data_IF_912925447706
#
_entry.id   IF_912925447706
#
_cell.length_a   1.000
_cell.length_b   1.000
_cell.length_c   1.000
_cell.angle_alpha   90.00
_cell.angle_beta   90.00
_cell.angle_gamma   90.00
#
_symmetry.space_group_name_H-M   'P 1'
#
loop_
_entity.id
_entity.type
_entity.pdbx_description
1 polymer ?
#
# COMPACT_ATOMS: atom_id res chain seq x y z
N UNK A 1 -2.93 12.34 1.74
CA UNK A 1 -2.30 11.81 0.55
C UNK A 1 -2.47 10.67 0.20
N UNK A 2 -1.81 9.90 -1.52
CA UNK A 2 -2.18 8.83 -1.57
C UNK A 2 -1.01 8.34 -2.17
N UNK A 3 -0.47 6.94 -1.42
CA UNK A 3 1.39 5.97 -1.50
C UNK A 3 0.89 5.12 -2.21
N UNK A 4 0.96 4.83 -3.76
CA UNK A 4 0.67 3.69 -4.11
C UNK A 4 1.76 3.00 -5.06
N UNK A 5 3.46 3.43 -3.55
CA UNK A 5 4.39 2.41 -3.51
C UNK A 5 5.08 2.27 -2.24
N UNK A 6 5.88 1.62 -2.90
CA UNK A 6 6.53 1.02 -1.84
C UNK A 6 8.07 1.78 -1.73
N UNK A 7 8.80 1.90 -0.61
CA UNK A 7 10.62 2.94 -0.55
C UNK A 7 11.29 1.58 -1.37
N UNK A 8 12.05 2.32 -1.83
CA UNK A 8 12.88 1.26 -2.98
C UNK A 8 14.45 1.40 -2.14
N UNK A 9 15.16 0.75 -2.38
CA UNK A 9 15.64 -0.59 -2.88
C UNK A 9 15.32 -1.57 -1.94
N UNK A 10 14.23 -1.80 -0.71
CA UNK A 10 14.17 -2.47 -0.28
C UNK A 10 11.84 -3.46 -0.35
N UNK A 11 12.04 -4.14 -0.14
CA UNK A 11 10.08 -4.30 -0.08
C UNK A 11 10.49 -4.36 1.48
N UNK A 12 11.21 -4.61 2.15
CA UNK A 12 11.44 -4.11 3.87
C UNK A 12 12.15 -4.26 4.40
N UNK A 13 12.30 -2.90 5.02
CA UNK A 13 13.39 -2.29 5.44
C UNK A 13 13.92 -2.74 7.07
N UNK A 14 14.93 -2.89 7.52
CA UNK A 14 15.29 -3.75 8.92
C UNK A 14 15.65 -2.65 9.17
N UNK A 15 15.08 -2.46 10.77
CA UNK A 15 15.32 -1.37 11.51
C UNK A 15 16.66 -1.79 12.67
N UNK A 16 17.47 -3.01 12.68
CA UNK A 16 18.55 -3.28 12.88
C UNK A 16 19.82 -2.95 11.98
N UNK A 17 19.93 -2.89 11.10
CA UNK A 17 20.76 -2.69 9.79
C UNK A 17 20.80 -1.38 9.60
N UNK A 18 22.03 -0.99 9.89
CA UNK A 18 22.69 1.00 10.31
C UNK A 18 22.03 1.53 8.42
N UNK A 19 22.39 1.39 7.86
CA UNK A 19 21.73 2.33 6.61
C UNK A 19 20.33 2.14 6.80
N UNK A 20 19.62 0.81 6.62
CA UNK A 20 18.33 0.96 6.33
C UNK A 20 17.22 1.13 8.05
N UNK A 21 18.19 1.41 8.48
CA UNK A 21 17.62 2.00 9.97
C UNK A 21 17.29 3.57 9.80
N UNK A 22 18.63 4.20 9.13
CA UNK A 22 18.71 5.42 9.06
C UNK A 22 17.20 5.82 7.77
N UNK A 23 16.80 5.17 7.38
CA UNK A 23 16.13 5.30 6.02
C UNK A 23 14.82 5.04 6.53
N UNK A 24 15.01 4.20 7.38
CA UNK A 24 13.18 4.19 8.08
C UNK A 24 12.75 4.91 8.75
N UNK A 25 14.15 5.40 9.72
CA UNK A 25 13.37 6.47 10.48
C UNK A 25 13.02 7.76 10.01
N UNK A 26 14.34 8.17 8.55
CA UNK A 26 13.99 9.43 8.02
C UNK A 26 12.41 9.19 7.40
N UNK A 27 11.93 7.93 6.59
CA UNK A 27 10.84 8.16 6.13
C UNK A 27 9.76 8.37 7.21
N UNK A 28 9.80 7.22 8.74
CA UNK A 28 8.68 7.48 9.41
C UNK A 28 8.95 8.84 10.10
N UNK A 29 9.55 9.95 10.02
CA UNK A 29 9.55 11.02 10.33
C UNK A 29 9.05 11.83 9.44
N UNK A 30 9.05 11.82 7.73
CA UNK A 30 8.26 12.95 7.14
C UNK A 30 6.71 12.54 7.20
N UNK A 31 6.91 11.14 7.27
CA UNK A 31 5.41 10.74 7.28
C UNK A 31 4.58 11.06 8.70
N UNK A 32 5.02 11.17 10.00
CA UNK A 32 4.77 11.45 10.74
C UNK A 32 4.42 12.59 11.37
N UNK A 33 5.41 13.75 10.68
CA UNK A 33 5.44 15.18 10.38
C UNK A 33 4.26 16.06 9.40
N UNK A 34 3.94 15.05 8.48
CA UNK A 34 2.79 15.05 7.79
C UNK A 34 1.55 14.89 8.38
N UNK A 35 1.22 13.65 8.71
CA UNK A 35 0.17 13.16 9.96
C UNK A 35 -0.07 14.57 10.91
N UNK A 36 0.90 14.69 11.39
CA UNK A 36 1.00 16.24 12.87
C UNK A 36 0.65 17.05 12.29
N UNK A 37 0.63 17.29 10.90
CA UNK A 37 0.40 18.81 10.17
C UNK A 37 -1.17 18.86 9.41
N UNK A 38 -1.82 17.57 10.29
CA UNK A 38 -3.62 17.29 9.02
C UNK A 38 -3.52 16.17 7.84
N UNK A 39 -2.09 16.00 7.76
CA UNK A 39 -2.22 15.11 6.30
C UNK A 39 -2.92 13.41 6.54
N UNK A 40 -3.71 13.24 6.12
CA UNK A 40 -4.26 11.85 6.17
C UNK A 40 -3.75 11.10 5.33
N UNK A 41 -2.74 10.15 5.69
CA UNK A 41 -1.55 9.27 4.83
C UNK A 41 -2.25 7.98 4.16
N UNK A 42 -1.92 7.64 3.08
CA UNK A 42 -3.23 6.43 2.80
C UNK A 42 -1.71 5.77 2.38
N UNK A 43 -1.85 4.40 2.04
CA UNK A 43 -0.75 3.80 1.60
C UNK A 43 -1.09 2.09 0.78
N UNK A 44 -0.55 2.23 -0.33
CA UNK A 44 -0.52 0.61 -0.84
C UNK A 44 -0.29 -0.21 0.16
N UNK A 45 -0.54 -1.40 0.25
CA UNK A 45 -0.41 -2.61 1.42
C UNK A 45 0.76 -3.59 0.42
N UNK A 46 0.71 -3.44 -0.71
CA UNK A 46 1.64 -4.42 -1.69
C UNK A 46 0.97 -5.17 -2.33
N UNK A 47 1.97 -6.60 -3.27
CA UNK A 47 0.99 -7.22 -4.25
C UNK A 47 1.88 -8.67 -4.51
N UNK A 48 2.52 -8.69 -3.25
CA UNK A 48 3.44 -10.19 -3.20
C UNK A 48 2.71 -11.80 -2.33
N UNK A 49 1.87 -11.17 -1.90
CA UNK A 49 0.83 -11.56 -0.99
C UNK A 49 1.70 -12.10 0.16
N UNK A 50 2.36 -11.25 1.19
CA UNK A 50 2.97 -11.48 2.22
C UNK A 50 1.52 -11.11 3.26
N UNK A 51 2.80 -11.81 4.47
CA UNK A 51 1.93 -11.44 5.95
C UNK A 51 2.43 -10.63 6.64
N UNK A 52 2.05 -9.31 6.17
CA UNK A 52 2.86 -8.26 7.33
C UNK A 52 2.87 -8.12 8.53
N UNK A 53 1.96 -8.79 8.81
CA UNK A 53 1.81 -9.30 10.50
C UNK A 53 3.35 -10.03 11.36
N UNK A 54 3.67 -10.75 10.09
CA UNK A 54 4.77 -11.91 10.13
C UNK A 54 5.59 -11.62 8.82
N UNK A 55 6.39 -10.85 8.45
CA UNK A 55 7.16 -11.08 7.53
C UNK A 55 8.66 -12.09 7.74
N UNK A 56 8.49 -13.04 6.98
CA UNK A 56 9.90 -14.12 6.88
C UNK A 56 10.73 -13.74 5.90
N UNK A 57 10.74 -14.05 4.93
CA UNK A 57 11.81 -13.89 3.69
C UNK A 57 11.26 -13.16 2.73
N UNK A 58 12.40 -12.24 1.93
CA UNK A 58 12.19 -11.01 1.07
C UNK A 58 13.43 -12.16 -0.02
N UNK A 59 12.93 -11.76 -1.33
CA UNK A 59 13.72 -12.35 -2.42
C UNK A 59 13.85 -11.17 -3.90
N UNK A 60 13.33 -10.43 -3.18
CA UNK A 60 12.75 -9.38 -4.48
C UNK A 60 13.83 -7.99 -4.49
N UNK A 61 14.54 -7.80 -3.36
CA UNK A 61 15.82 -6.68 -2.73
C UNK A 61 16.86 -7.16 -2.68
N UNK A 62 17.93 -5.63 -2.69
CA UNK A 62 17.20 -4.42 -3.37
C UNK A 62 16.85 -4.59 -4.81
N UNK A 63 16.30 -4.20 -5.53
CA UNK A 63 15.66 -3.56 -6.92
C UNK A 63 15.96 -2.65 -7.33
N UNK A 64 17.21 -1.77 -7.10
CA UNK A 64 17.68 -1.04 -7.78
C UNK A 64 18.91 -1.01 -8.87
N UNK A 65 19.11 -2.59 -8.30
CA UNK A 65 20.32 -3.05 -9.52
C UNK A 65 20.02 -4.36 -9.81
N UNK A 66 19.94 -4.38 -11.24
CA UNK A 66 19.50 -5.63 -12.40
C UNK A 66 20.22 -6.69 -11.25
N UNK A 67 19.80 -7.93 -10.91
CA UNK A 67 20.81 -9.19 -11.17
C UNK A 67 21.04 -8.94 -9.03
N UNK A 68 20.67 -7.92 -8.62
CA UNK A 68 21.38 -7.72 -7.17
C UNK A 68 20.20 -8.20 -6.25
N UNK A 69 19.07 -8.83 -6.28
CA UNK A 69 17.90 -9.36 -5.51
C UNK A 69 18.55 -10.47 -4.65
N UNK A 70 18.59 -10.54 -3.18
CA UNK A 70 19.04 -11.68 -2.86
C UNK A 70 17.99 -12.51 -1.84
N UNK A 71 18.10 -13.35 -1.32
CA UNK A 71 17.34 -14.11 -0.34
C UNK A 71 17.70 -13.35 0.73
N UNK A 72 16.80 -12.82 1.97
CA UNK A 72 16.94 -12.17 2.92
C UNK A 72 16.24 -12.74 3.77
N UNK A 73 16.24 -12.74 4.99
CA UNK A 73 15.13 -12.91 6.26
C UNK A 73 15.10 -11.80 6.68
N UNK A 74 13.55 -11.54 6.66
CA UNK A 74 12.97 -9.84 6.88
C UNK A 74 12.36 -9.85 8.38
N UNK A 75 12.61 -11.20 9.12
CA UNK A 75 11.45 -11.11 10.53
C UNK A 75 11.71 -10.05 10.95
N UNK A 76 10.76 -8.70 11.48
CA UNK A 76 10.56 -7.50 11.91
C UNK A 76 11.34 -6.33 10.96
N UNK A 77 11.09 -6.83 9.94
CA UNK A 77 11.26 -5.52 8.93
C UNK A 77 10.33 -5.10 8.32
N UNK A 78 10.27 -3.65 8.01
CA UNK A 78 9.03 -2.71 8.07
C UNK A 78 8.72 -2.35 6.57
N UNK A 79 8.07 -2.48 5.57
CA UNK A 79 7.35 -2.42 3.97
C UNK A 79 6.74 -0.82 4.55
N UNK A 80 7.56 0.35 3.93
CA UNK A 80 7.47 1.61 3.68
C UNK A 80 7.11 2.31 2.84
N UNK A 81 5.76 2.63 2.65
CA UNK A 81 5.32 3.71 3.75
C UNK A 81 4.23 2.58 4.56
N UNK A 82 3.04 1.66 4.15
CA UNK A 82 2.59 0.61 4.60
C UNK A 82 2.26 0.18 6.05
N UNK A 83 3.48 -0.29 6.47
CA UNK A 83 3.54 -0.47 7.39
C UNK A 83 3.85 0.36 8.46
N UNK A 84 3.85 1.77 8.64
CA UNK A 84 4.23 2.71 9.35
C UNK A 84 2.63 3.09 10.00
N UNK A 85 1.93 2.22 11.02
CA UNK A 85 0.81 2.09 10.92
C UNK A 85 0.04 3.21 12.29
N UNK A 86 1.52 3.91 13.01
CA UNK A 86 1.11 4.97 13.59
C UNK A 86 0.22 6.11 12.58
N UNK A 87 0.75 6.28 11.72
CA UNK A 87 0.55 7.47 10.53
C UNK A 87 0.52 7.28 9.51
N UNK A 88 -0.12 5.84 8.89
CA UNK A 88 -0.48 5.87 7.64
C UNK A 88 -1.60 4.72 8.13
N UNK A 89 -2.91 5.12 6.71
CA UNK A 89 -3.67 3.94 6.72
C UNK A 89 -3.74 2.83 5.76
N UNK A 90 -3.23 1.65 6.09
CA UNK A 90 -2.97 0.99 4.84
C UNK A 90 -3.53 0.49 4.08
N UNK A 91 -4.06 0.18 3.08
CA UNK A 91 -4.49 -0.84 2.11
C UNK A 91 -4.57 -1.92 1.63
N UNK A 92 -5.38 -3.11 1.85
CA UNK A 92 -5.65 -4.16 1.18
C UNK A 92 -6.11 -4.36 -0.23
N UNK A 93 -6.03 -5.01 -1.36
CA UNK A 93 -7.11 -5.18 -2.42
C UNK A 93 -7.90 -6.15 -2.31
N UNK A 94 -9.15 -5.90 -2.48
CA UNK A 94 -10.08 -6.86 -2.73
C UNK A 94 -10.74 -7.16 -4.10
N UNK A 95 -11.35 -7.87 -4.48
CA UNK A 95 -12.10 -8.26 -5.13
C UNK A 95 -13.43 -8.79 -5.37
N UNK A 96 -14.35 -8.58 -6.53
CA UNK A 96 -15.88 -9.20 -6.93
C UNK A 96 -15.35 -10.56 -7.39
N UNK A 97 -15.97 -11.85 -6.97
CA UNK A 97 -15.84 -12.81 -7.96
C UNK A 97 -16.70 -12.50 -8.96
N UNK A 98 -16.34 -13.02 -10.26
CA UNK A 98 -16.62 -13.11 -11.76
C UNK A 98 -17.60 -13.73 -11.53
N UNK A 99 -19.03 -13.68 -12.72
CA UNK A 99 -20.52 -13.39 -12.21
C UNK A 99 -21.31 -13.32 -11.41
N UNK A 100 -20.59 -12.73 -10.03
CA UNK A 100 -21.27 -12.33 -9.11
C UNK A 100 -22.56 -10.77 -9.15
N UNK A 101 -23.31 -10.65 -8.62
CA UNK A 101 -24.29 -9.21 -8.74
C UNK A 101 -23.51 -8.48 -7.37
N UNK A 102 -22.85 -7.77 -7.73
CA UNK A 102 -22.09 -6.56 -6.76
C UNK A 102 -23.14 -6.27 -5.88
N UNK A 103 -24.45 -6.03 -5.94
CA UNK A 103 -25.19 -5.74 -4.59
C UNK A 103 -25.25 -6.74 -3.29
N UNK A 104 -24.52 -8.21 -3.86
CA UNK A 104 -25.06 -9.67 -3.04
C UNK A 104 -23.65 -10.43 -2.76
N UNK A 105 -22.70 -10.20 -3.69
CA UNK A 105 -21.40 -10.76 -3.64
C UNK A 105 -21.12 -10.36 -2.41
N UNK A 106 -20.01 -11.38 -1.53
CA UNK A 106 -19.07 -11.41 -0.64
C UNK A 106 -17.35 -11.01 -1.72
N UNK A 107 -17.16 -10.11 -1.08
CA UNK A 107 -16.02 -9.08 -1.37
C UNK A 107 -14.87 -10.50 -0.92
N UNK A 108 -13.85 -11.03 -2.13
CA UNK A 108 -12.79 -11.35 -1.25
C UNK A 108 -11.69 -10.98 -1.75
N UNK A 109 -10.45 -10.89 -0.36
CA UNK A 109 -9.23 -11.05 -0.68
C UNK A 109 -8.42 -11.00 -1.92
N UNK A 110 -7.67 -10.60 -2.95
CA UNK A 110 -7.33 -10.28 -3.96
C UNK A 110 -6.15 -11.25 -3.83
N UNK A 111 -6.03 -12.27 -4.42
CA UNK A 111 -4.91 -13.41 -4.39
C UNK A 111 -3.15 -12.81 -4.42
N UNK A 112 -3.35 -11.55 -4.73
CA UNK A 112 -1.54 -10.82 -4.89
C UNK A 112 -1.70 -9.79 -3.42
N UNK A 113 -2.42 -9.79 -3.07
CA UNK A 113 -2.61 -8.51 -1.80
C UNK A 113 -2.28 -9.06 -1.07
N UNK A 114 -1.03 -8.42 -0.12
CA UNK A 114 -0.01 -8.81 1.26
C UNK A 114 -1.06 -8.25 1.97
N UNK A 115 -1.05 -8.92 3.18
CA UNK A 115 -2.33 -9.07 4.24
C UNK A 115 -1.39 -8.94 5.86
N UNK A 116 -2.56 -8.22 6.69
CA UNK A 116 -2.42 -9.08 7.98
C UNK A 116 -3.80 -8.40 8.84
N UNK A 117 -3.83 -9.19 10.42
CA UNK A 117 -5.12 -8.44 10.74
C UNK A 117 -4.49 -7.19 11.49
N UNK A 118 -3.79 -6.90 11.81
CA UNK A 118 -2.71 -5.84 12.85
C UNK A 118 -2.56 -4.68 11.71
N UNK A 119 -1.29 -4.97 10.40
CA UNK A 119 -0.89 -4.32 9.47
C UNK A 119 -1.86 -3.97 8.31
N UNK A 120 -3.06 -4.18 8.78
CA UNK A 120 -4.02 -3.45 7.39
C UNK A 120 -5.21 -2.98 8.16
N UNK A 121 -5.18 -1.70 7.62
CA UNK A 121 -6.66 -0.75 8.01
C UNK A 121 -7.75 -1.21 7.42
N UNK A 122 -7.93 -0.97 6.31
CA UNK A 122 -8.95 -1.35 5.52
C UNK A 122 -8.35 -1.96 4.03
N UNK A 123 -9.53 -2.58 3.67
CA UNK A 123 -9.66 -2.90 2.56
C UNK A 123 -10.60 -2.19 1.24
N UNK A 124 -10.15 -2.21 -0.23
CA UNK A 124 -10.66 -1.59 -0.92
C UNK A 124 -10.55 -2.21 -2.25
N UNK A 125 -11.74 -1.87 -3.46
CA UNK A 125 -11.35 -2.69 -4.72
C UNK A 125 -9.96 -2.62 -5.51
N UNK A 126 -9.59 -3.73 -5.42
CA UNK A 126 -8.29 -3.43 -6.25
C UNK A 126 -7.36 -4.41 -7.50
N UNK A 127 -8.97 -5.11 -7.63
CA UNK A 127 -8.61 -6.01 -8.84
C UNK A 127 -9.54 -5.12 -10.19
N UNK A 128 -8.68 -5.51 -11.46
CA UNK A 128 -9.86 -5.10 -12.59
C UNK A 128 -10.23 -3.70 -12.52
N UNK A 129 -9.37 -2.73 -11.91
CA UNK A 129 -10.14 -1.39 -11.51
C UNK A 129 -10.06 -0.56 -13.45
N UNK A 130 -11.47 -0.31 -13.76
CA UNK A 130 -11.11 0.68 -15.15
C UNK A 130 -10.93 2.21 -14.91
N UNK A 131 -9.97 2.72 -15.43
CA UNK A 131 -9.82 4.22 -14.83
C UNK A 131 -8.68 4.62 -16.31
N UNK A 132 -8.20 5.87 -16.54
CA UNK A 132 -7.66 6.30 -17.29
C UNK A 132 -5.65 5.94 -17.22
N UNK A 133 -5.48 6.19 -18.47
CA UNK A 133 -3.73 5.46 -18.70
C UNK A 133 -3.14 5.94 -19.50
N UNK A 134 -2.19 6.94 -19.13
CA UNK A 134 -0.99 7.44 -19.90
C UNK A 134 -1.17 7.49 -21.26
N UNK A 135 -1.23 8.22 -22.59
CA UNK A 135 -1.64 8.02 -23.66
C UNK A 135 -0.69 7.42 -24.60
N UNK A 136 0.50 7.24 -23.83
CA UNK A 136 2.08 6.98 -24.45
C UNK A 136 1.93 5.03 -23.95
N UNK A 137 0.75 4.83 -23.18
CA UNK A 137 0.65 3.45 -22.42
C UNK A 137 -0.03 2.79 -23.48
N UNK A 138 -1.30 3.53 -23.78
CA UNK A 138 -2.25 3.07 -24.74
C UNK A 138 -3.59 3.94 -25.11
N UNK A 139 -3.49 3.90 -26.59
CA UNK A 139 -4.55 4.03 -26.85
C UNK A 139 -5.94 3.75 -27.70
N UNK A 140 -7.46 3.85 -27.27
CA UNK A 140 -7.37 5.09 -26.05
C UNK A 140 -6.81 4.72 -24.95
N UNK A 141 -6.88 5.98 -24.09
CA UNK A 141 -6.06 6.11 -22.73
C UNK A 141 -6.95 5.74 -21.64
N UNK A 142 -7.56 4.48 -21.67
CA UNK A 142 -8.35 3.71 -20.82
C UNK A 142 -8.16 2.11 -20.59
N UNK A 143 -8.21 1.91 -19.73
CA UNK A 143 -8.25 -0.12 -19.32
C UNK A 143 -7.92 -0.38 -17.94
N UNK A 144 -7.45 -1.34 -17.72
CA UNK A 144 -8.03 -2.09 -16.53
C UNK A 144 -6.58 -2.71 -15.87
N UNK A 145 -6.43 -2.03 -14.94
CA UNK A 145 -5.47 -2.51 -13.72
C UNK A 145 -5.38 -2.80 -12.35
N UNK A 146 -5.07 -3.99 -11.65
CA UNK A 146 -4.91 -4.50 -11.05
C UNK A 146 -3.74 -4.50 -9.51
N UNK A 147 -4.08 -4.04 -8.32
CA UNK A 147 -2.92 -3.94 -7.82
C UNK A 147 -3.14 -3.11 -5.95
N UNK A 148 -2.70 -3.53 -4.94
CA UNK A 148 -3.29 -2.36 -3.94
C UNK A 148 -2.83 -1.06 -4.46
N UNK A 149 -1.84 -0.76 -5.46
CA UNK A 149 -1.82 0.51 -6.36
C UNK A 149 -3.25 1.34 -6.56
N UNK A 150 -4.10 0.38 -6.85
CA UNK A 150 -5.64 0.77 -7.19
C UNK A 150 -6.26 0.66 -6.31
N UNK A 151 -6.43 0.26 -5.18
CA UNK A 151 -7.07 0.05 -3.89
C UNK A 151 -6.90 1.13 -3.28
N UNK A 152 -5.59 1.69 -2.63
CA UNK A 152 -5.43 3.12 -2.06
C UNK A 152 -5.86 4.01 -2.33
N UNK A 153 -5.99 4.88 -3.66
CA UNK A 153 -6.80 6.27 -4.15
C UNK A 153 -8.11 5.92 -4.02
N UNK A 154 -9.03 4.37 -3.75
CA UNK A 154 -10.09 4.05 -3.53
C UNK A 154 -10.69 4.57 -2.21
N UNK A 155 -9.63 4.09 -1.02
CA UNK A 155 -9.61 4.45 0.08
C UNK A 155 -9.78 6.09 0.15
N UNK A 156 -8.68 6.85 -0.11
CA UNK A 156 -8.25 8.13 -0.52
C UNK A 156 -9.32 8.87 -0.71
N UNK A 157 -9.75 8.53 -1.45
CA UNK A 157 -11.27 8.96 -2.32
C UNK A 157 -12.41 9.06 -1.00
N UNK A 158 -12.41 8.14 -0.26
CA UNK A 158 -13.39 8.09 0.87
C UNK A 158 -12.64 9.00 1.56
N UNK A 159 -11.66 8.80 2.25
CA UNK A 159 -11.22 9.82 3.16
C UNK A 159 -11.62 11.26 2.93
N UNK A 160 -11.41 11.70 1.54
CA UNK A 160 -11.36 13.19 1.31
C UNK A 160 -13.13 13.29 1.09
N UNK A 161 -13.73 12.43 1.09
CA UNK A 161 -15.64 12.74 0.74
C UNK A 161 -15.80 12.94 2.39
N UNK A 162 -15.05 12.29 3.44
CA UNK A 162 -15.40 12.19 4.94
C UNK A 162 -14.37 14.05 5.28
N UNK A 163 -13.70 14.32 4.97
CA UNK A 163 -13.13 15.37 5.34
C UNK A 163 -13.91 16.43 4.66
N UNK A 164 -14.40 16.54 3.89
CA UNK A 164 -15.36 17.30 3.02
C UNK A 164 -16.85 17.56 4.33
N UNK A 165 -17.21 17.00 4.52
CA UNK A 165 -18.61 16.87 5.79
C UNK A 165 -17.94 16.79 7.05
N UNK A 166 -16.57 16.50 7.15
CA UNK A 166 -16.20 16.94 8.81
C UNK A 166 -14.65 17.25 8.52
N UNK A 167 -14.57 19.07 8.16
CA UNK A 167 -13.42 19.16 7.56
C UNK A 167 -13.05 19.72 9.39
N UNK A 168 -12.97 19.37 10.82
CA UNK A 168 -12.96 19.56 11.84
C UNK A 168 -12.03 18.05 12.29
N UNK A 169 -12.51 17.19 11.76
CA UNK A 169 -11.41 15.93 11.79
C UNK A 169 -10.26 15.54 11.89
N UNK A 170 -9.66 15.63 12.65
CA UNK A 170 -7.80 15.37 12.64
C UNK A 170 -7.30 14.12 11.84
N UNK A 171 -6.55 14.11 11.69
CA UNK A 171 -5.57 12.69 10.66
C UNK A 171 -5.45 11.52 11.48
N UNK A 172 -5.75 11.63 12.43
CA UNK A 172 -5.70 10.46 13.78
C UNK A 172 -7.17 9.95 13.36
#
# INVERSE_FOLDING_TARGET
SNSSYYMDPYAFWMPTEGSQAAGLEAASRAIRYAKNHGVVNIAAEGNDNDDHDNPTIDKASPNDVEGAAVERNVAGGVDVPAMLNDSVVSVSAVALPTGTDPATAKLERSKFSNYGKTSVDVAAPGSRIWSTLPTWKKDPPFGYLSGTSMASPHAAGVAALIKEIHPDYTAD
#
